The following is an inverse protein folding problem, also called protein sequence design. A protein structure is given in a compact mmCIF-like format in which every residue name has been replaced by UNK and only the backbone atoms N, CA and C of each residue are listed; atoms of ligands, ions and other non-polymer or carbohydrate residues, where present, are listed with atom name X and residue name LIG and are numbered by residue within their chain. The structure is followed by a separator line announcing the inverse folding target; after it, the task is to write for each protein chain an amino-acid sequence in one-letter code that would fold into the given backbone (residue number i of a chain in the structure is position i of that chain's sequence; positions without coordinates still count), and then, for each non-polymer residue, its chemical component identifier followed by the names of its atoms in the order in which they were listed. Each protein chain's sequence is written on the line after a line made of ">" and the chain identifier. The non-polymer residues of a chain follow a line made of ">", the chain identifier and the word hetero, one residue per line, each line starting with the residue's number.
data_IF_537777972812
#
_entry.id   IF_537777972812
#
_cell.length_a   1.000
_cell.length_b   1.000
_cell.length_c   1.000
_cell.angle_alpha   90.00
_cell.angle_beta   90.00
_cell.angle_gamma   90.00
#
_symmetry.space_group_name_H-M   'P 1'
#
loop_
_entity.id
_entity.type
_entity.pdbx_description
1 polymer ?
#
# COMPACT_ATOMS: atom_id res chain seq x y z
N UNK A 1 -34.07 -20.47 69.20
CA UNK A 1 -33.59 -21.00 68.25
C UNK A 1 -33.04 -22.32 67.78
N UNK A 2 -33.36 -23.49 67.76
CA UNK A 2 -33.19 -24.79 67.21
C UNK A 2 -31.60 -24.62 66.70
N UNK A 3 -30.99 -25.55 67.40
CA UNK A 3 -29.23 -25.18 67.34
C UNK A 3 -28.80 -25.38 66.18
N UNK A 4 -29.74 -26.37 65.24
CA UNK A 4 -29.10 -26.31 63.47
C UNK A 4 -29.41 -25.26 62.99
N UNK A 5 -30.61 -24.38 63.04
CA UNK A 5 -30.39 -23.48 62.46
C UNK A 5 -29.22 -22.18 62.88
N UNK A 6 -28.80 -21.78 63.56
CA UNK A 6 -27.50 -20.82 64.09
C UNK A 6 -26.39 -21.59 63.48
N UNK A 7 -26.34 -23.39 63.83
CA UNK A 7 -25.07 -23.73 62.68
C UNK A 7 -24.86 -23.68 61.17
N UNK A 8 -26.47 -23.47 60.88
CA UNK A 8 -26.54 -23.71 59.39
C UNK A 8 -25.77 -21.99 58.86
N UNK A 9 -26.49 -20.86 60.05
CA UNK A 9 -26.32 -19.69 59.79
C UNK A 9 -24.72 -19.25 59.85
N UNK A 10 -24.16 -19.82 60.77
CA UNK A 10 -23.06 -19.61 60.63
C UNK A 10 -22.21 -20.56 59.70
N UNK A 11 -21.99 -21.63 59.08
CA UNK A 11 -21.76 -21.90 57.84
C UNK A 11 -22.04 -21.00 56.78
N UNK A 12 -22.76 -20.51 56.59
CA UNK A 12 -23.47 -19.37 55.38
C UNK A 12 -22.31 -17.81 55.56
N UNK A 13 -22.43 -17.65 56.93
CA UNK A 13 -21.39 -16.77 57.44
C UNK A 13 -19.48 -16.70 56.65
N UNK A 14 -19.40 -17.69 57.42
CA UNK A 14 -18.24 -18.49 57.15
C UNK A 14 -17.79 -18.45 55.51
N UNK A 15 -18.47 -18.86 55.24
CA UNK A 15 -18.59 -18.96 53.62
C UNK A 15 -18.93 -17.67 53.15
N UNK A 16 -19.36 -16.88 53.66
CA UNK A 16 -19.73 -15.55 53.17
C UNK A 16 -18.17 -14.58 53.09
N UNK A 17 -17.56 -14.57 54.80
CA UNK A 17 -16.55 -14.13 54.75
C UNK A 17 -15.26 -14.47 53.88
N UNK A 18 -15.50 -16.12 53.62
CA UNK A 18 -14.14 -16.77 53.02
C UNK A 18 -14.12 -16.40 51.86
N UNK A 19 -15.50 -16.16 50.67
CA UNK A 19 -15.67 -15.51 49.51
C UNK A 19 -15.63 -14.80 49.48
N UNK A 20 -15.39 -13.36 50.31
CA UNK A 20 -15.11 -12.01 50.00
C UNK A 20 -13.85 -11.59 50.26
N UNK A 21 -12.99 -13.01 51.28
CA UNK A 21 -11.77 -12.40 51.44
C UNK A 21 -10.69 -13.04 50.08
N UNK A 22 -11.33 -14.32 49.74
CA UNK A 22 -10.92 -14.94 48.72
C UNK A 22 -11.42 -13.91 47.39
N UNK A 23 -12.13 -13.63 47.27
CA UNK A 23 -12.38 -12.24 45.85
C UNK A 23 -11.52 -11.09 46.33
N UNK A 24 -11.17 -10.87 47.21
CA UNK A 24 -10.24 -9.50 47.54
C UNK A 24 -8.65 -9.79 47.41
N UNK A 25 -8.45 -11.21 47.90
CA UNK A 25 -7.16 -11.67 47.53
C UNK A 25 -6.43 -11.85 46.19
N UNK A 26 -7.39 -12.34 45.46
CA UNK A 26 -7.42 -12.97 43.95
C UNK A 26 -7.67 -12.07 43.12
N UNK A 27 -8.59 -10.81 43.44
CA UNK A 27 -8.79 -9.38 42.55
C UNK A 27 -7.84 -8.66 42.86
N UNK A 28 -6.85 -8.71 41.61
CA UNK A 28 -5.82 -7.14 41.39
C UNK A 28 -6.83 -5.97 41.85
N UNK A 29 -6.37 -4.71 42.24
CA UNK A 29 -7.01 -3.37 42.81
C UNK A 29 -7.19 -2.58 41.63
N UNK A 30 -6.72 -2.58 40.85
CA UNK A 30 -7.05 -2.33 39.57
C UNK A 30 -8.43 -2.82 39.17
N UNK A 31 -8.91 -3.68 39.43
CA UNK A 31 -10.70 -3.75 39.35
C UNK A 31 -11.70 -3.48 39.51
N UNK A 32 -11.37 -3.11 41.04
CA UNK A 32 -11.87 -2.28 41.76
C UNK A 32 -12.40 -0.58 40.81
N UNK A 33 -10.78 -0.24 40.64
CA UNK A 33 -10.65 1.24 40.66
C UNK A 33 -11.49 1.55 38.97
N UNK A 34 -11.21 0.60 38.00
CA UNK A 34 -11.52 0.39 36.70
C UNK A 34 -12.44 0.30 36.14
N UNK A 35 -12.95 -1.25 37.13
CA UNK A 35 -14.09 -1.84 36.43
C UNK A 35 -13.56 -3.44 36.05
N UNK A 36 -14.90 -3.89 35.32
CA UNK A 36 -13.93 -5.10 34.92
C UNK A 36 -12.57 -5.35 33.47
N UNK A 37 -11.86 -4.13 33.87
CA UNK A 37 -11.03 -4.23 32.50
C UNK A 37 -9.52 -4.16 33.75
N UNK A 38 -8.56 -4.72 32.90
CA UNK A 38 -7.17 -5.14 33.73
C UNK A 38 -6.69 -3.94 33.76
N UNK A 39 -6.87 -2.56 34.55
CA UNK A 39 -6.31 -1.78 34.37
C UNK A 39 -4.29 -1.86 35.34
N UNK A 40 -4.26 -2.77 35.78
CA UNK A 40 -3.06 -3.12 36.37
C UNK A 40 -2.14 -3.47 35.00
N UNK A 41 -2.57 -3.76 33.76
CA UNK A 41 -1.76 -3.55 32.63
C UNK A 41 -1.26 -2.81 31.70
N UNK A 42 -2.35 -1.52 31.80
CA UNK A 42 -2.22 -0.04 31.73
C UNK A 42 -1.71 0.75 32.30
N UNK A 43 -1.52 -0.37 33.87
CA UNK A 43 -0.33 1.00 34.66
C UNK A 43 1.10 0.12 34.66
N UNK A 44 1.42 -1.13 34.34
CA UNK A 44 2.31 -1.73 34.68
C UNK A 44 2.77 -1.17 32.96
N UNK A 45 2.33 -1.33 31.88
CA UNK A 45 2.53 -0.46 30.65
C UNK A 45 2.94 0.53 31.10
N UNK A 46 2.67 1.40 31.77
CA UNK A 46 1.98 3.02 31.93
C UNK A 46 3.64 3.25 33.28
N UNK A 47 3.79 2.32 34.08
CA UNK A 47 4.91 1.91 34.66
C UNK A 47 6.21 1.88 34.35
N UNK A 48 6.27 1.54 33.52
CA UNK A 48 7.43 0.76 32.72
C UNK A 48 7.65 2.32 31.43
N UNK A 49 7.89 3.76 32.22
CA UNK A 49 7.61 4.92 31.86
C UNK A 49 8.43 4.78 30.28
N UNK A 50 7.45 4.54 29.12
CA UNK A 50 8.00 4.53 28.22
C UNK A 50 8.88 5.77 27.56
N UNK A 51 9.72 5.90 27.23
CA UNK A 51 10.69 7.28 27.34
C UNK A 51 10.35 7.70 25.67
N UNK A 52 9.37 8.10 25.94
CA UNK A 52 8.47 9.12 24.45
C UNK A 52 9.18 10.53 24.14
N UNK A 53 10.47 10.66 23.41
CA UNK A 53 10.75 12.31 23.37
C UNK A 53 9.81 12.29 22.49
N UNK A 54 9.11 12.61 22.07
CA UNK A 54 7.72 13.48 21.40
C UNK A 54 8.50 14.55 19.83
N UNK A 55 7.70 14.54 19.21
CA UNK A 55 7.92 15.08 18.24
C UNK A 55 8.80 16.23 18.04
N UNK A 56 9.32 17.03 18.35
CA UNK A 56 10.33 18.07 18.74
C UNK A 56 11.60 17.24 18.97
N UNK A 57 12.14 16.37 19.53
CA UNK A 57 13.37 15.61 19.02
C UNK A 57 13.58 14.83 18.00
N UNK A 58 12.55 13.97 17.76
CA UNK A 58 12.67 13.42 15.88
C UNK A 58 12.91 14.78 15.20
N UNK A 59 12.09 16.02 15.22
CA UNK A 59 12.09 17.22 14.15
C UNK A 59 13.78 17.14 13.99
N UNK A 60 14.76 17.74 14.87
CA UNK A 60 16.12 18.03 14.64
C UNK A 60 16.60 16.71 13.45
N UNK A 61 16.27 16.03 13.39
CA UNK A 61 16.92 14.75 12.25
C UNK A 61 16.14 14.30 10.79
N UNK A 62 14.99 14.92 11.10
CA UNK A 62 13.90 13.75 10.60
C UNK A 62 12.77 15.24 10.09
N UNK A 63 13.33 16.37 9.68
CA UNK A 63 12.51 17.74 9.36
C UNK A 63 11.72 17.57 8.11
N UNK A 64 12.33 16.59 7.35
CA UNK A 64 11.40 16.24 6.20
C UNK A 64 10.15 15.58 6.69
N UNK A 65 10.44 14.38 6.95
CA UNK A 65 9.19 13.47 7.32
C UNK A 65 8.08 14.14 8.51
N UNK A 66 8.56 15.17 9.37
CA UNK A 66 7.99 16.29 10.25
C UNK A 66 7.04 16.76 9.35
N UNK A 67 7.53 17.63 8.30
CA UNK A 67 6.68 18.14 7.27
C UNK A 67 5.71 17.95 6.97
N UNK A 68 6.19 16.62 6.27
CA UNK A 68 4.88 15.77 5.91
C UNK A 68 3.77 15.20 6.77
N UNK A 69 4.11 14.70 8.00
CA UNK A 69 3.51 14.11 8.89
C UNK A 69 2.47 15.41 9.51
N UNK A 70 3.10 16.73 9.53
CA UNK A 70 2.40 18.07 9.92
C UNK A 70 1.23 18.14 9.28
N UNK A 71 1.25 18.03 7.81
CA UNK A 71 0.19 18.55 7.07
C UNK A 71 -0.54 17.33 6.97
N UNK A 72 -0.44 16.12 7.08
CA UNK A 72 -1.03 14.78 7.32
C UNK A 72 -2.00 14.60 8.27
N UNK A 73 -2.82 13.87 7.28
CA UNK A 73 -4.18 13.30 8.01
C UNK A 73 -3.84 13.03 9.22
N UNK A 74 -2.52 12.19 9.95
CA UNK A 74 -2.32 12.08 11.20
C UNK A 74 -2.24 13.46 11.88
N UNK A 75 -2.48 14.12 11.65
CA UNK A 75 -2.10 15.62 12.34
C UNK A 75 -3.00 16.44 12.58
N UNK A 76 -4.04 17.08 11.50
CA UNK A 76 -4.48 18.00 11.25
C UNK A 76 -6.34 17.02 11.79
N UNK A 77 -6.71 16.19 11.86
CA UNK A 77 -7.93 15.54 12.61
C UNK A 77 -7.33 15.61 13.92
N UNK A 78 -8.67 15.58 14.54
CA UNK A 78 -8.95 15.43 15.88
C UNK A 78 -8.46 14.00 16.82
N UNK A 79 -8.67 12.78 15.86
CA UNK A 79 -8.31 11.42 15.75
C UNK A 79 -6.98 11.34 15.27
N UNK A 80 -6.48 11.76 14.52
CA UNK A 80 -5.31 12.10 13.96
C UNK A 80 -3.80 12.69 14.34
N UNK A 81 -4.44 13.29 15.71
CA UNK A 81 -3.91 13.99 16.36
C UNK A 81 -2.81 13.40 17.56
N UNK A 82 -3.66 12.23 17.71
CA UNK A 82 -3.19 10.78 18.26
C UNK A 82 -1.79 9.88 18.07
N UNK A 83 -1.51 10.20 16.62
CA UNK A 83 -0.70 9.06 16.04
C UNK A 83 0.80 10.27 15.53
N UNK A 84 1.01 10.19 16.43
CA UNK A 84 2.31 10.62 16.41
C UNK A 84 3.63 9.70 16.51
N UNK A 85 4.82 10.09 15.82
CA UNK A 85 5.89 8.71 15.22
C UNK A 85 5.83 7.99 15.99
N UNK A 86 5.58 7.79 17.15
CA UNK A 86 6.02 6.72 18.00
C UNK A 86 5.27 5.96 18.19
N UNK A 87 4.04 6.17 17.50
CA UNK A 87 2.95 4.95 17.33
C UNK A 87 3.43 4.30 16.48
N UNK A 88 4.58 4.44 15.36
CA UNK A 88 4.85 3.36 14.14
C UNK A 88 5.91 3.18 14.39
N UNK A 89 6.80 4.13 15.43
CA UNK A 89 7.71 3.88 15.20
C UNK A 89 8.47 3.45 16.42
N UNK A 90 8.13 3.22 17.61
CA UNK A 90 8.16 2.92 18.63
C UNK A 90 8.46 4.03 19.90
N UNK A 91 8.62 3.46 21.16
CA UNK A 91 9.20 4.82 22.10
C UNK A 91 10.78 4.73 21.61
N UNK A 92 11.12 5.85 21.15
CA UNK A 92 12.60 6.43 21.08
C UNK A 92 13.75 6.49 22.70
N UNK A 93 13.42 5.46 23.51
CA UNK A 93 14.28 5.66 24.57
C UNK A 93 14.62 3.65 24.87
N UNK A 94 16.02 4.22 25.90
CA UNK A 94 16.93 3.27 26.32
C UNK A 94 15.57 1.36 26.20
N UNK A 95 16.00 0.63 25.63
CA UNK A 95 15.20 -0.68 26.02
C UNK A 95 14.17 -1.02 26.21
N UNK A 96 13.49 -2.20 25.45
CA UNK A 96 12.49 -2.81 25.00
C UNK A 96 11.42 -2.78 25.01
N UNK A 97 11.50 -2.41 23.14
CA UNK A 97 10.37 -2.62 22.12
C UNK A 97 10.08 -4.11 22.35
N UNK A 98 8.51 -4.47 22.97
CA UNK A 98 8.47 -5.85 22.93
C UNK A 98 6.72 -5.52 22.15
N UNK A 99 7.18 -5.05 21.01
CA UNK A 99 6.12 -4.66 20.49
C UNK A 99 6.07 -5.55 18.88
N UNK A 100 4.78 -5.91 18.08
CA UNK A 100 4.71 -6.67 17.37
C UNK A 100 6.12 -6.14 16.22
N UNK A 101 7.30 -5.68 16.33
CA UNK A 101 7.79 -5.15 15.81
C UNK A 101 9.18 -5.37 15.43
N UNK A 102 9.59 -6.13 14.33
CA UNK A 102 11.26 -6.72 14.84
C UNK A 102 12.27 -5.52 14.72
N UNK A 103 13.01 -5.25 15.39
CA UNK A 103 13.78 -4.17 14.94
C UNK A 103 14.96 -4.67 14.11
N UNK A 104 14.49 -4.28 12.94
CA UNK A 104 15.33 -4.08 11.77
C UNK A 104 15.73 -2.18 11.53
N UNK A 105 17.34 -2.61 11.46
CA UNK A 105 17.80 -1.49 11.00
C UNK A 105 18.42 -0.01 11.76
N UNK A 106 19.70 -0.15 12.08
CA UNK A 106 20.28 1.56 12.36
C UNK A 106 20.39 1.69 11.39
N UNK A 107 19.71 2.99 11.16
CA UNK A 107 20.50 4.13 9.93
C UNK A 107 22.00 4.31 10.49
N UNK A 108 22.84 4.79 9.50
CA UNK A 108 24.10 5.02 9.91
C UNK A 108 24.06 6.97 10.95
N UNK A 109 22.69 7.34 10.61
CA UNK A 109 22.86 9.04 11.00
C UNK A 109 21.71 9.03 12.70
N UNK A 110 21.48 7.44 12.97
CA UNK A 110 20.86 7.52 14.03
C UNK A 110 22.16 7.75 15.49
N UNK A 111 22.20 8.87 16.46
CA UNK A 111 22.60 8.47 18.00
C UNK A 111 22.80 7.47 18.12
N UNK A 112 23.90 6.87 18.88
CA UNK A 112 24.38 5.15 19.25
C UNK A 112 23.10 4.58 20.07
N UNK A 113 22.37 5.41 20.58
CA UNK A 113 21.30 4.93 21.80
C UNK A 113 19.61 5.15 21.41
N UNK A 114 19.15 5.12 19.81
CA UNK A 114 18.11 5.50 19.81
C UNK A 114 18.06 4.30 18.79
N UNK A 115 16.80 3.12 19.29
CA UNK A 115 16.73 2.13 18.28
C UNK A 115 15.25 2.45 18.20
N UNK A 116 15.37 3.17 17.10
CA UNK A 116 13.82 3.29 16.24
C UNK A 116 13.74 1.79 15.44
N UNK A 117 12.50 1.42 15.39
CA UNK A 117 11.50 0.78 14.63
C UNK A 117 11.47 0.98 13.22
N UNK A 118 12.22 0.35 12.34
CA UNK A 118 11.25 1.06 10.56
C UNK A 118 10.35 -0.37 10.86
N UNK A 119 9.01 -0.25 10.34
CA UNK A 119 8.23 -1.20 10.20
C UNK A 119 8.14 -1.64 8.78
N UNK A 120 8.84 -3.49 8.80
CA UNK A 120 9.07 -3.71 7.77
C UNK A 120 7.45 -4.27 7.30
N UNK A 121 6.69 -4.82 7.42
CA UNK A 121 4.84 -5.17 7.54
C UNK A 121 3.97 -3.94 8.03
N UNK A 122 3.97 -2.58 6.82
CA UNK A 122 3.11 -1.82 6.93
C UNK A 122 1.78 -2.07 6.94
N UNK A 123 1.69 -3.29 6.33
CA UNK A 123 0.02 -3.80 6.20
C UNK A 123 -0.25 -4.62 7.35
N UNK A 124 0.40 -5.24 8.06
CA UNK A 124 0.23 -5.37 9.71
C UNK A 124 0.07 -3.83 10.78
N UNK A 125 1.04 -3.08 10.19
CA UNK A 125 1.32 -1.82 11.31
C UNK A 125 -0.03 -0.78 10.79
N UNK A 126 -0.75 -0.75 9.36
CA UNK A 126 -2.27 0.12 9.29
C UNK A 126 -3.48 -0.51 9.64
N UNK A 127 -3.39 -2.10 9.56
CA UNK A 127 -4.67 -2.75 9.86
C UNK A 127 -4.57 -2.41 11.36
N UNK A 128 -4.03 -2.12 11.81
CA UNK A 128 -4.21 -1.90 13.47
C UNK A 128 -5.34 -1.68 13.96
N UNK A 129 -5.12 -0.12 13.06
CA UNK A 129 -5.68 1.08 13.11
C UNK A 129 -7.14 1.04 12.08
N UNK A 130 -6.70 1.00 10.77
CA UNK A 130 -7.48 0.81 9.25
C UNK A 130 -8.48 -0.32 8.75
N UNK A 131 -7.88 -1.32 9.42
CA UNK A 131 -9.22 -2.30 9.13
C UNK A 131 -10.16 -2.87 9.97
N UNK A 132 -11.31 -3.34 8.87
CA UNK A 132 -13.02 -2.45 9.13
C UNK A 132 -13.37 -4.05 10.49
N UNK A 133 -13.57 -3.44 11.64
CA UNK A 133 -14.05 -3.77 12.70
C UNK A 133 -15.02 -3.30 13.66
N UNK A 134 -15.69 -4.21 13.69
CA UNK A 134 -17.11 -3.86 14.42
C UNK A 134 -16.67 -2.92 16.17
N UNK A 135 -17.36 -1.77 15.92
CA UNK A 135 -17.36 -1.11 17.07
C UNK A 135 -16.43 0.07 16.91
N UNK A 136 -15.38 0.31 15.93
CA UNK A 136 -15.06 1.73 15.35
C UNK A 136 -15.58 2.68 15.52
N UNK A 137 -14.63 4.03 15.84
CA UNK A 137 -15.63 5.26 15.67
C UNK A 137 -15.67 5.13 13.88
N UNK A 138 -16.55 5.81 13.46
CA UNK A 138 -16.95 6.16 12.00
C UNK A 138 -16.65 7.20 11.48
N UNK A 139 -15.36 8.41 12.32
CA UNK A 139 -14.71 9.12 11.79
C UNK A 139 -13.30 8.61 11.57
N UNK A 140 -13.01 7.27 11.65
CA UNK A 140 -11.93 6.39 11.75
C UNK A 140 -12.13 5.71 10.37
N UNK A 141 -11.47 6.15 9.22
CA UNK A 141 -11.55 5.43 7.89
C UNK A 141 -10.91 4.09 8.42
N UNK A 142 -11.98 2.97 7.53
CA UNK A 142 -11.62 1.89 7.85
C UNK A 142 -11.87 1.12 6.49
N UNK A 143 -11.09 -0.16 5.98
CA UNK A 143 -10.97 -0.73 4.84
C UNK A 143 -11.18 -2.03 5.40
N UNK A 144 -11.68 -3.37 4.28
CA UNK A 144 -11.83 -4.02 4.13
C UNK A 144 -10.50 -4.40 2.70
N UNK A 145 -9.31 -5.12 3.76
CA UNK A 145 -8.33 -5.11 3.42
C UNK A 145 -8.33 -5.65 2.23
N UNK A 146 -8.44 -7.00 2.32
CA UNK A 146 -8.75 -8.39 0.87
C UNK A 146 -9.01 -7.25 -0.11
N UNK A 147 -10.27 -6.66 -0.06
CA UNK A 147 -10.93 -5.48 -1.46
C UNK A 147 -10.03 -4.01 -1.76
N UNK A 148 -9.40 -3.92 -1.03
CA UNK A 148 -8.56 -2.88 -1.19
C UNK A 148 -7.07 -2.61 -1.07
N UNK A 149 -6.41 -3.65 -1.31
CA UNK A 149 -5.44 -3.92 -1.28
C UNK A 149 -4.57 -5.21 -1.47
N UNK A 150 -5.34 -6.59 -1.26
CA UNK A 150 -5.38 -7.33 -1.70
C UNK A 150 -4.31 -7.84 -0.94
N UNK A 151 -2.51 -8.10 -1.59
CA UNK A 151 -1.42 -9.16 -0.88
C UNK A 151 -0.52 -7.55 -1.02
N UNK A 152 -0.65 -6.18 -1.50
CA UNK A 152 0.35 -5.40 -1.47
C UNK A 152 0.46 -4.58 0.05
N UNK A 153 1.80 -4.34 0.02
CA UNK A 153 1.81 -3.52 1.63
C UNK A 153 1.16 -2.02 1.48
N UNK A 154 1.08 -1.38 2.40
CA UNK A 154 0.58 -0.27 2.06
C UNK A 154 1.18 0.95 1.78
N UNK A 155 2.09 1.08 2.00
CA UNK A 155 3.29 2.17 1.26
C UNK A 155 3.58 2.02 0.44
N UNK A 156 3.07 0.98 -0.76
CA UNK A 156 3.23 1.34 -2.20
C UNK A 156 2.42 1.92 -2.61
N UNK A 157 1.45 2.55 -2.16
CA UNK A 157 0.22 3.90 -2.63
C UNK A 157 0.06 4.66 -1.55
N UNK A 158 0.38 4.57 -0.65
CA UNK A 158 0.57 5.90 0.84
C UNK A 158 1.73 5.75 1.27
N UNK A 159 1.87 7.13 1.21
CA UNK A 159 2.86 7.75 2.18
C UNK A 159 2.87 7.63 3.43
N UNK A 160 4.02 6.78 4.37
CA UNK A 160 3.33 6.56 5.47
C UNK A 160 3.37 7.75 6.64
N UNK A 161 4.17 8.77 6.31
CA UNK A 161 4.20 10.28 7.09
C UNK A 161 2.87 11.35 6.65
N UNK A 162 2.45 10.78 5.31
CA UNK A 162 1.33 11.70 5.08
C UNK A 162 0.48 10.78 4.20
N UNK A 163 -0.48 10.12 4.88
CA UNK A 163 -1.23 8.52 3.93
C UNK A 163 -2.48 9.22 3.13
N UNK A 164 -2.18 10.36 2.21
CA UNK A 164 -2.64 10.56 1.42
C UNK A 164 -2.18 9.51 0.29
N UNK A 165 -2.77 9.67 -0.99
CA UNK A 165 -2.39 8.51 -1.72
C UNK A 165 -0.99 9.20 -2.66
N UNK A 166 0.47 8.48 -2.16
CA UNK A 166 1.44 9.22 -2.83
C UNK A 166 1.37 9.21 -4.43
N UNK A 167 0.91 10.41 -4.59
CA UNK A 167 1.39 10.54 -6.03
C UNK A 167 2.36 11.30 -6.81
N UNK A 168 3.21 11.69 -5.75
CA UNK A 168 4.64 11.98 -6.30
C UNK A 168 5.39 10.41 -7.12
N UNK A 169 5.86 11.17 -8.21
CA UNK A 169 6.71 9.93 -8.72
C UNK A 169 7.64 9.42 -7.78
N UNK A 170 7.54 7.66 -7.60
CA UNK A 170 8.39 6.89 -6.74
C UNK A 170 9.96 7.25 -7.42
N UNK A 171 10.50 8.09 -7.17
CA UNK A 171 11.92 7.59 -7.30
C UNK A 171 12.05 6.48 -7.34
N UNK A 172 12.10 5.37 -8.04
CA UNK A 172 12.54 3.92 -7.71
C UNK A 172 14.04 4.77 -7.95
N UNK A 173 14.92 3.80 -7.22
CA UNK A 173 16.63 3.80 -7.56
C UNK A 173 16.16 2.43 -8.39
N UNK A 174 15.65 2.75 -8.93
CA UNK A 174 16.09 1.95 -10.48
C UNK A 174 17.32 2.63 -10.82
N UNK A 175 18.47 1.72 -11.26
CA UNK A 175 19.46 1.81 -11.44
C UNK A 175 19.54 2.39 -12.77
N UNK A 176 19.60 4.50 -12.85
CA UNK A 176 19.36 4.67 -13.91
C UNK A 176 19.67 4.28 -15.00
N UNK A 177 19.02 3.33 -15.78
CA UNK A 177 19.27 2.15 -17.47
C UNK A 177 20.07 3.42 -18.19
N UNK A 178 21.26 2.69 -19.04
CA UNK A 178 21.35 3.49 -19.99
C UNK A 178 20.77 3.49 -21.26
N UNK A 179 19.95 4.41 -21.55
CA UNK A 179 19.17 4.37 -23.17
C UNK A 179 19.53 3.86 -24.81
N UNK A 180 21.36 4.17 -24.34
CA UNK A 180 22.27 3.74 -25.69
C UNK A 180 22.49 2.01 -25.83
N UNK A 181 22.54 1.46 -24.65
CA UNK A 181 22.60 -0.09 -24.48
C UNK A 181 20.88 -0.72 -24.52
N UNK A 182 19.73 0.26 -23.64
CA UNK A 182 18.55 -0.38 -24.19
C UNK A 182 18.42 -0.44 -25.49
N UNK A 183 18.71 0.53 -26.40
CA UNK A 183 18.20 0.69 -27.36
C UNK A 183 18.83 -1.06 -28.29
N UNK A 184 20.55 -0.95 -27.70
CA UNK A 184 20.83 -2.24 -28.75
C UNK A 184 20.08 -3.56 -28.34
N UNK A 185 19.92 -3.04 -26.74
CA UNK A 185 18.97 -4.60 -26.56
C UNK A 185 17.68 -5.15 -26.64
N UNK A 186 16.90 -3.49 -27.54
CA UNK A 186 15.36 -3.72 -28.01
C UNK A 186 15.48 -4.18 -29.15
N UNK A 187 16.24 -4.39 -29.87
CA UNK A 187 16.61 -4.91 -31.36
C UNK A 187 15.17 -6.25 -31.43
N UNK A 188 15.86 -7.31 -30.28
CA UNK A 188 14.72 -8.28 -29.95
C UNK A 188 12.93 -8.36 -29.30
N UNK A 189 13.09 -7.11 -29.22
CA UNK A 189 11.38 -6.67 -28.80
C UNK A 189 10.57 -6.11 -30.12
N UNK A 190 11.42 -5.50 -31.35
CA UNK A 190 11.17 -5.08 -32.07
C UNK A 190 9.63 -5.76 -33.39
N UNK A 191 9.84 -7.10 -33.41
CA UNK A 191 8.74 -8.39 -33.68
C UNK A 191 7.28 -7.64 -33.27
N UNK A 192 7.17 -7.86 -32.08
CA UNK A 192 6.11 -7.74 -31.29
C UNK A 192 5.67 -6.13 -30.70
N UNK A 193 6.37 -5.45 -30.67
CA UNK A 193 6.28 -4.34 -29.72
C UNK A 193 6.69 -2.87 -30.79
N UNK A 194 6.73 -3.06 -32.45
CA UNK A 194 7.28 -2.19 -33.15
C UNK A 194 8.75 -1.70 -32.88
N UNK A 195 9.08 -1.25 -33.97
CA UNK A 195 10.88 -0.78 -33.90
C UNK A 195 11.19 0.18 -33.36
N UNK A 196 10.07 1.53 -33.10
CA UNK A 196 9.92 2.72 -32.43
C UNK A 196 8.84 2.61 -31.33
N UNK A 197 8.72 0.99 -30.95
CA UNK A 197 7.79 0.66 -29.36
C UNK A 197 6.66 0.90 -29.52
N UNK A 198 6.63 1.45 -31.18
CA UNK A 198 4.52 1.44 -31.24
C UNK A 198 4.02 0.50 -31.70
N UNK A 199 3.51 -0.06 -31.07
CA UNK A 199 2.39 -1.33 -31.73
C UNK A 199 1.11 -1.10 -32.38
N UNK A 200 1.67 -1.01 -33.46
CA UNK A 200 0.63 -0.64 -34.88
C UNK A 200 0.19 -2.15 -35.44
N UNK A 201 -0.70 -2.86 -35.32
CA UNK A 201 -1.38 -4.07 -35.40
C UNK A 201 -0.44 -4.66 -34.54
N UNK A 202 0.48 -4.97 -34.02
CA UNK A 202 0.76 -6.16 -33.35
C UNK A 202 0.67 -7.12 -32.59
N UNK A 203 1.00 -8.22 -31.83
CA UNK A 203 0.33 -8.73 -30.82
C UNK A 203 0.82 -8.29 -29.90
N UNK A 204 1.42 -7.02 -29.37
CA UNK A 204 2.17 -6.52 -28.21
C UNK A 204 1.59 -5.19 -27.93
N UNK A 205 1.89 -4.60 -26.37
CA UNK A 205 1.12 -3.48 -26.14
C UNK A 205 2.68 -2.46 -26.38
N UNK A 206 2.10 -1.32 -27.08
CA UNK A 206 3.19 -0.58 -27.06
C UNK A 206 3.64 0.06 -25.91
N UNK A 207 5.37 0.03 -25.98
CA UNK A 207 6.30 0.53 -25.35
C UNK A 207 6.79 1.73 -25.05
N UNK A 208 6.57 2.38 -26.42
CA UNK A 208 7.01 3.82 -25.94
C UNK A 208 6.29 4.58 -25.44
N UNK A 209 6.95 5.69 -24.37
CA UNK A 209 6.73 6.81 -23.59
C UNK A 209 6.05 5.87 -22.09
N UNK A 210 6.46 4.77 -21.99
CA UNK A 210 5.95 4.06 -21.15
C UNK A 210 6.81 4.64 -19.89
N UNK A 211 6.01 4.34 -18.47
CA UNK A 211 7.04 4.66 -17.55
C UNK A 211 7.90 4.11 -17.45
N UNK A 212 9.09 4.19 -17.34
CA UNK A 212 10.08 3.23 -16.97
C UNK A 212 10.39 2.56 -15.79
N UNK A 213 9.89 2.86 -14.49
CA UNK A 213 9.56 1.92 -12.94
C UNK A 213 8.56 1.08 -13.72
N UNK A 214 7.51 1.35 -13.82
CA UNK A 214 6.48 0.13 -13.79
C UNK A 214 7.16 -0.32 -15.35
N UNK A 215 7.43 -0.17 -16.13
CA UNK A 215 8.30 -1.15 -17.50
C UNK A 215 9.26 -2.21 -16.98
N UNK A 216 9.85 -1.58 -15.81
CA UNK A 216 10.70 -2.47 -15.51
C UNK A 216 10.44 -3.22 -13.97
N UNK A 217 9.00 -3.18 -13.09
CA UNK A 217 8.23 -4.02 -12.66
C UNK A 217 7.42 -4.91 -13.54
N UNK A 218 7.46 -4.29 -14.94
CA UNK A 218 6.51 -5.32 -15.39
C UNK A 218 7.35 -6.76 -16.22
N UNK A 219 8.44 -6.15 -16.78
CA UNK A 219 9.18 -7.20 -17.11
C UNK A 219 9.49 -8.50 -15.99
N UNK A 220 10.01 -7.66 -14.65
CA UNK A 220 10.30 -8.15 -13.40
C UNK A 220 8.81 -9.81 -13.13
N UNK A 221 7.79 -8.66 -13.06
CA UNK A 221 6.33 -9.95 -12.92
C UNK A 221 6.26 -10.63 -14.24
N UNK A 222 6.56 -10.53 -14.79
CA UNK A 222 6.91 -11.46 -15.97
C UNK A 222 8.00 -12.58 -15.83
N UNK A 223 9.19 -12.14 -15.68
CA UNK A 223 9.98 -13.33 -15.17
C UNK A 223 9.60 -14.05 -13.84
N UNK A 224 9.25 -13.62 -12.74
CA UNK A 224 9.09 -14.16 -11.61
C UNK A 224 7.80 -15.05 -11.52
N UNK A 225 6.91 -14.89 -12.31
CA UNK A 225 5.38 -15.62 -12.02
C UNK A 225 4.43 -14.65 -11.85
N UNK A 226 4.72 -13.63 -11.68
CA UNK A 226 3.92 -12.32 -11.01
C UNK A 226 2.47 -12.08 -12.10
N UNK A 227 3.18 -12.08 -13.38
CA UNK A 227 1.95 -12.18 -14.75
C UNK A 227 2.59 -13.34 -15.47
N UNK A 228 2.16 -14.19 -15.74
CA UNK A 228 1.69 -14.94 -17.08
C UNK A 228 1.36 -14.61 -18.36
N UNK A 229 2.22 -14.65 -19.63
CA UNK A 229 2.02 -14.98 -20.64
C UNK A 229 2.76 -15.62 -21.52
N UNK A 230 2.45 -16.22 -22.29
CA UNK A 230 3.59 -17.50 -22.99
C UNK A 230 4.44 -17.21 -23.90
N UNK A 231 4.48 -15.78 -23.98
CA UNK A 231 5.27 -15.00 -24.91
C UNK A 231 6.59 -14.27 -24.38
N UNK A 232 6.11 -13.45 -23.19
CA UNK A 232 6.46 -12.48 -22.73
C UNK A 232 7.23 -13.09 -21.08
N UNK A 233 6.63 -14.34 -21.05
CA UNK A 233 7.77 -15.05 -19.54
C UNK A 233 8.68 -15.53 -20.15
N UNK A 234 9.13 -15.98 -21.06
CA UNK A 234 10.28 -16.90 -21.45
C UNK A 234 11.04 -15.87 -21.67
N UNK A 235 10.68 -14.78 -22.01
CA UNK A 235 11.73 -13.55 -22.70
C UNK A 235 11.93 -12.05 -21.47
N UNK A 236 11.06 -12.34 -20.40
CA UNK A 236 11.71 -12.19 -19.10
C UNK A 236 12.44 -12.55 -18.09
N UNK A 237 12.58 -14.20 -18.50
CA UNK A 237 13.14 -14.47 -17.70
C UNK A 237 14.83 -14.71 -18.13
N UNK A 238 15.03 -14.45 -18.95
CA UNK A 238 15.92 -14.49 -20.00
C UNK A 238 16.57 -12.99 -19.52
N UNK A 239 16.33 -12.38 -19.03
CA UNK A 239 16.72 -10.69 -18.49
C UNK A 239 17.02 -10.83 -17.46
N UNK A 240 18.23 -10.33 -16.79
CA UNK A 240 18.36 -9.56 -15.40
C UNK A 240 18.09 -8.32 -15.44
N UNK A 241 18.02 -7.71 -13.44
CA UNK A 241 17.59 -6.16 -13.63
C UNK A 241 18.28 -5.24 -14.19
N UNK A 242 19.47 -5.45 -14.75
CA UNK A 242 20.37 -4.25 -15.02
C UNK A 242 19.75 -3.99 -16.88
N UNK A 243 19.77 -5.19 -17.76
CA UNK A 243 18.82 -5.22 -18.61
C UNK A 243 17.73 -4.49 -18.78
N UNK A 244 16.61 -5.05 -17.71
CA UNK A 244 15.31 -4.49 -17.62
C UNK A 244 15.47 -2.97 -17.63
N UNK A 245 16.47 -2.58 -16.75
CA UNK A 245 16.87 -0.61 -16.78
C UNK A 245 17.27 -0.25 -17.81
N UNK A 246 18.24 -0.84 -18.46
CA UNK A 246 18.65 -0.30 -19.53
C UNK A 246 17.12 -0.30 -20.37
N UNK A 247 16.50 -0.79 -20.63
CA UNK A 247 15.30 -1.18 -22.00
C UNK A 247 13.86 -0.47 -20.87
N UNK A 248 14.21 -0.19 -19.72
CA UNK A 248 12.96 0.98 -18.79
C UNK A 248 13.73 2.42 -19.78
N UNK A 249 14.79 2.69 -19.65
CA UNK A 249 15.09 3.89 -19.76
C UNK A 249 15.26 3.79 -21.28
N UNK A 250 15.64 3.11 -21.95
CA UNK A 250 15.36 3.44 -23.90
C UNK A 250 14.11 3.52 -23.71
N UNK A 251 13.18 2.51 -23.84
CA UNK A 251 11.18 2.98 -24.16
C UNK A 251 10.58 4.12 -23.84
N UNK A 252 11.07 4.51 -22.14
CA UNK A 252 10.50 5.66 -21.68
C UNK A 252 10.79 7.19 -22.06
N UNK A 253 11.90 6.63 -23.04
CA UNK A 253 12.35 8.13 -23.97
C UNK A 253 12.20 8.67 -25.33
N UNK A 254 11.10 7.09 -25.87
CA UNK A 254 10.25 6.84 -26.98
C UNK A 254 9.41 7.82 -26.96
N UNK A 255 9.00 8.56 -28.42
CA UNK A 255 7.77 9.05 -28.73
C UNK A 255 6.26 8.25 -28.67
N UNK A 256 5.66 8.21 -27.50
CA UNK A 256 4.07 7.32 -27.75
C UNK A 256 3.26 7.73 -29.27
N UNK A 257 2.68 7.00 -29.29
CA UNK A 257 2.12 7.61 -30.73
C UNK A 257 -0.08 6.94 -30.52
N UNK A 258 -0.70 8.60 -30.23
CA UNK A 258 -2.09 7.70 -29.93
C UNK A 258 -2.40 7.15 -31.70
N UNK A 259 -3.46 6.31 -31.42
CA UNK A 259 -4.51 5.67 -32.29
C UNK A 259 -5.64 6.78 -32.99
N UNK A 260 -5.77 7.08 -34.15
CA UNK A 260 -7.11 7.62 -34.37
C UNK A 260 -8.36 7.42 -33.38
N UNK A 261 -8.87 8.74 -33.51
CA UNK A 261 -10.35 7.99 -32.92
C UNK A 261 -11.33 7.80 -33.39
N UNK A 262 -11.40 6.41 -34.08
CA UNK A 262 -12.24 5.83 -35.12
C UNK A 262 -13.53 6.13 -34.61
N UNK A 263 -13.78 5.67 -33.20
CA UNK A 263 -15.38 5.84 -32.91
C UNK A 263 -15.32 7.05 -32.19
N UNK A 264 -16.21 8.23 -32.37
CA UNK A 264 -16.23 9.31 -31.49
C UNK A 264 -17.33 9.15 -30.04
N UNK A 265 -18.30 8.17 -30.48
CA UNK A 265 -19.46 7.38 -29.54
C UNK A 265 -18.89 6.57 -29.03
N UNK A 266 -17.74 5.99 -29.10
CA UNK A 266 -16.96 4.82 -28.12
C UNK A 266 -16.10 5.74 -27.41
N UNK A 267 -15.47 6.87 -28.12
CA UNK A 267 -14.84 7.68 -26.88
C UNK A 267 -15.27 8.40 -26.21
N UNK A 268 -16.54 8.95 -26.35
CA UNK A 268 -17.26 9.62 -25.41
C UNK A 268 -17.71 8.99 -24.42
N UNK A 269 -18.22 7.55 -24.44
CA UNK A 269 -18.73 6.39 -23.35
C UNK A 269 -17.63 6.42 -22.59
N UNK A 270 -16.24 6.01 -23.18
CA UNK A 270 -15.16 5.58 -22.68
C UNK A 270 -14.51 6.80 -21.57
N UNK A 271 -14.72 7.73 -22.44
CA UNK A 271 -14.24 9.20 -21.19
C UNK A 271 -15.00 9.11 -19.81
N UNK A 272 -16.22 9.11 -19.97
CA UNK A 272 -17.22 8.83 -18.79
C UNK A 272 -17.01 7.70 -17.87
N UNK A 273 -16.54 6.45 -18.54
CA UNK A 273 -16.42 5.21 -17.71
C UNK A 273 -14.59 5.75 -17.08
N UNK A 274 -13.77 6.15 -17.78
CA UNK A 274 -12.23 6.38 -17.71
C UNK A 274 -12.48 7.16 -15.84
N UNK A 275 -13.21 8.12 -15.49
CA UNK A 275 -13.62 9.15 -14.09
C UNK A 275 -12.57 8.19 -13.08
N UNK A 276 -12.90 6.71 -12.81
CA UNK A 276 -12.71 5.59 -12.21
C UNK A 276 -11.14 5.51 -12.51
N UNK A 277 -10.35 6.04 -13.43
CA UNK A 277 -8.72 5.18 -13.43
C UNK A 277 -8.27 6.66 -13.66
N UNK A 278 -8.42 8.00 -13.71
CA UNK A 278 -7.55 8.93 -13.42
C UNK A 278 -6.87 9.32 -12.53
N UNK A 279 -7.36 8.90 -10.98
CA UNK A 279 -6.95 9.17 -10.10
C UNK A 279 -5.72 8.49 -9.90
N UNK A 280 -5.12 7.31 -10.87
CA UNK A 280 -4.02 6.49 -10.55
C UNK A 280 -3.26 6.88 -11.68
N UNK A 281 -3.88 6.65 -12.92
CA UNK A 281 -3.26 6.49 -14.45
C UNK A 281 -3.62 7.95 -15.13
N UNK A 282 -3.85 9.41 -14.27
CA UNK A 282 -4.02 10.71 -14.92
C UNK A 282 -5.37 11.23 -15.55
N UNK A 283 -5.50 12.18 -15.32
CA UNK A 283 -6.68 12.53 -16.47
C UNK A 283 -6.63 12.36 -17.48
N UNK A 284 -5.38 12.93 -18.26
CA UNK A 284 -5.46 11.91 -19.89
C UNK A 284 -4.54 11.07 -20.23
N UNK A 285 -4.69 9.68 -19.15
CA UNK A 285 -3.97 8.62 -19.43
C UNK A 285 -2.55 8.50 -18.83
N UNK A 286 -1.95 9.71 -18.53
CA UNK A 286 -0.41 10.02 -18.00
C UNK A 286 -0.38 9.84 -16.50
N UNK A 287 0.26 8.86 -16.08
CA UNK A 287 0.50 8.62 -14.47
C UNK A 287 1.55 9.48 -14.12
N UNK A 288 1.22 10.60 -13.02
CA UNK A 288 2.33 11.03 -12.78
C UNK A 288 3.24 10.41 -11.71
N UNK A 289 2.68 9.29 -11.06
CA UNK A 289 3.35 8.06 -10.37
C UNK A 289 4.25 7.04 -11.45
N UNK A 290 5.15 7.18 -11.42
CA UNK A 290 6.19 6.08 -12.33
C UNK A 290 5.98 4.60 -11.92
N UNK A 291 5.54 3.84 -11.35
CA UNK A 291 4.69 3.03 -10.66
C UNK A 291 3.98 2.44 -11.39
N UNK A 292 2.96 3.21 -11.76
CA UNK A 292 1.18 3.62 -12.12
C UNK A 292 2.26 3.71 -14.16
N UNK A 293 0.96 2.82 -15.00
CA UNK A 293 1.41 2.66 -16.25
C UNK A 293 0.88 3.98 -17.28
N UNK A 294 1.13 4.61 -18.03
CA UNK A 294 0.04 4.98 -19.10
C UNK A 294 -0.42 4.44 -19.54
N UNK A 295 -1.39 5.10 -20.06
CA UNK A 295 -2.63 3.94 -20.41
C UNK A 295 -3.00 5.19 -22.31
N UNK A 296 -2.32 6.62 -22.23
CA UNK A 296 -3.03 7.44 -23.55
C UNK A 296 -1.76 6.52 -24.30
N UNK A 297 -2.08 6.45 -25.50
CA UNK A 297 -1.81 6.00 -26.81
C UNK A 297 -1.25 4.08 -27.03
N UNK A 298 -2.06 3.68 -25.68
CA UNK A 298 -1.70 2.33 -25.84
C UNK A 298 -2.69 1.46 -26.77
N UNK A 299 -2.30 0.71 -27.38
CA UNK A 299 -3.46 -0.44 -27.74
C UNK A 299 -4.45 -0.64 -27.22
N UNK A 300 -5.50 -0.54 -28.08
CA UNK A 300 -6.88 -0.57 -27.35
C UNK A 300 -6.93 -2.10 -26.91
N UNK A 301 -6.93 -3.38 -27.92
CA UNK A 301 -7.26 -4.86 -27.54
C UNK A 301 -6.28 -5.30 -26.94
N UNK A 302 -4.82 -4.33 -26.33
CA UNK A 302 -3.87 -4.55 -25.39
C UNK A 302 -4.87 -4.20 -24.27
N UNK A 303 -5.16 -2.58 -23.77
CA UNK A 303 -5.70 -2.59 -23.14
C UNK A 303 -7.12 -3.39 -22.46
N UNK A 304 -8.02 -3.97 -23.61
CA UNK A 304 -9.25 -4.83 -23.35
C UNK A 304 -8.77 -5.91 -22.72
N UNK A 305 -7.43 -6.55 -22.94
CA UNK A 305 -7.42 -8.02 -22.84
C UNK A 305 -6.91 -7.55 -21.22
N UNK A 306 -6.27 -6.69 -20.98
CA UNK A 306 -5.72 -5.95 -19.89
C UNK A 306 -6.53 -6.27 -18.83
N UNK A 307 -7.49 -5.61 -18.82
CA UNK A 307 -9.05 -4.95 -18.05
C UNK A 307 -9.45 -6.73 -18.09
N UNK A 308 -9.34 -7.53 -18.88
CA UNK A 308 -10.15 -8.80 -18.68
C UNK A 308 -9.25 -9.40 -18.11
N UNK A 309 -7.77 -9.29 -18.15
CA UNK A 309 -6.74 -10.34 -17.26
C UNK A 309 -6.98 -10.05 -15.82
N UNK A 310 -7.19 -8.15 -15.74
CA UNK A 310 -7.37 -8.39 -14.08
C UNK A 310 -8.78 -8.89 -14.06
N UNK A 311 -9.75 -8.66 -14.44
CA UNK A 311 -10.62 -8.98 -14.27
C UNK A 311 -11.24 -10.97 -13.76
N UNK A 312 -10.12 -11.30 -14.56
CA UNK A 312 -10.48 -12.82 -14.40
C UNK A 312 -9.39 -13.90 -13.80
N UNK A 313 -8.50 -12.73 -12.61
CA UNK A 313 -7.21 -13.37 -12.04
C UNK A 313 -6.13 -13.53 -12.37
N UNK A 314 -5.83 -13.13 -14.44
CA UNK A 314 -4.86 -13.95 -14.63
C UNK A 314 -3.86 -12.82 -14.56
N UNK A 315 -3.87 -11.59 -14.52
CA UNK A 315 -2.84 -10.46 -13.44
C UNK A 315 -3.45 -10.42 -11.95
N UNK A 316 -2.26 -10.79 -11.08
CA UNK A 316 -2.55 -10.41 -9.82
C UNK A 316 -2.39 -8.65 -9.23
N UNK A 317 -3.38 -8.41 -9.09
CA UNK A 317 -3.33 -6.68 -8.73
C UNK A 317 -4.65 -6.69 -8.16
N UNK A 318 -4.66 -6.60 -6.81
CA UNK A 318 -5.93 -6.61 -5.78
C UNK A 318 -6.07 -5.05 -6.07
N UNK A 319 -5.36 -3.71 -6.34
CA UNK A 319 -6.44 -2.86 -6.70
C UNK A 319 -7.27 -2.62 -8.39
N UNK A 320 -5.97 -2.70 -9.34
CA UNK A 320 -7.22 -3.41 -10.86
C UNK A 320 -8.25 -4.28 -10.70
N UNK A 321 -7.91 -5.40 -10.35
CA UNK A 321 -9.10 -6.02 -9.76
C UNK A 321 -10.38 -5.59 -9.01
N UNK A 322 -10.33 -4.68 -8.44
CA UNK A 322 -11.13 -4.13 -7.50
C UNK A 322 -11.65 -3.10 -8.31
N UNK A 323 -10.93 -2.06 -9.42
CA UNK A 323 -11.76 -1.04 -10.39
C UNK A 323 -12.66 -1.62 -11.25
N UNK A 324 -12.15 -2.95 -11.33
CA UNK A 324 -12.45 -3.34 -13.02
C UNK A 324 -13.06 -4.26 -12.91
N UNK A 325 -13.43 -5.03 -11.75
CA UNK A 325 -14.54 -6.16 -11.38
C UNK A 325 -16.39 -5.65 -11.63
N UNK A 326 -16.42 -4.94 -12.11
CA UNK A 326 -17.90 -3.89 -12.15
C UNK A 326 -18.18 -3.25 -13.91
N UNK A 327 -17.05 -3.38 -14.25
CA UNK A 327 -16.89 -3.19 -16.34
C UNK A 327 -17.40 -4.46 -16.98
N UNK A 328 -18.81 -4.42 -17.33
CA UNK A 328 -18.53 -4.96 -18.33
C UNK A 328 -17.85 -4.93 -20.02
N UNK A 329 -17.91 -6.12 -20.90
CA UNK A 329 -17.15 -5.81 -22.23
C UNK A 329 -17.30 -4.47 -22.81
N UNK A 330 -18.28 -4.03 -22.55
CA UNK A 330 -18.82 -2.78 -23.36
C UNK A 330 -18.08 -1.91 -23.22
N UNK A 331 -18.11 -1.67 -21.56
CA UNK A 331 -17.70 -0.55 -20.72
C UNK A 331 -15.84 -0.77 -20.71
N UNK A 332 -15.12 -2.41 -20.85
CA UNK A 332 -13.88 -1.88 -21.27
C UNK A 332 -13.26 -1.70 -22.35
N UNK A 333 -14.28 -1.93 -23.91
CA UNK A 333 -13.70 -1.42 -24.79
C UNK A 333 -13.97 0.08 -25.04
N UNK A 334 -14.98 0.44 -24.42
CA UNK A 334 -15.05 2.05 -24.72
C UNK A 334 -14.04 2.43 -24.05
N UNK A 335 -13.58 2.38 -22.63
CA UNK A 335 -12.39 2.79 -22.21
C UNK A 335 -11.07 2.70 -22.64
N UNK A 336 -11.10 1.26 -22.98
CA UNK A 336 -9.70 1.19 -23.69
C UNK A 336 -9.59 1.95 -25.24
N UNK A 337 -10.86 2.54 -25.71
CA UNK A 337 -10.85 3.45 -27.15
C UNK A 337 -10.40 4.61 -26.66
N UNK A 338 -11.00 5.04 -25.21
CA UNK A 338 -11.00 6.63 -25.21
C UNK A 338 -9.07 6.62 -24.89
N UNK A 339 -8.73 5.96 -24.03
CA UNK A 339 -7.13 6.05 -23.55
C UNK A 339 -6.26 5.41 -24.90
N UNK A 340 -6.64 4.30 -25.87
CA UNK A 340 -6.13 4.44 -27.00
C UNK A 340 -5.82 5.74 -27.84
N UNK A 341 -7.08 6.45 -27.95
CA UNK A 341 -7.07 7.84 -28.78
C UNK A 341 -6.38 9.15 -27.69
N UNK A 342 -6.86 8.54 -26.32
CA UNK A 342 -5.77 9.90 -25.93
C UNK A 342 -4.17 10.39 -26.25
N UNK A 343 -4.19 11.66 -26.39
CA UNK A 343 -2.94 12.16 -26.69
C UNK A 343 -2.16 11.98 -25.75
N UNK A 344 -0.79 11.08 -26.30
CA UNK A 344 0.50 11.09 -25.67
C UNK A 344 1.91 12.02 -26.36
N UNK A 345 2.22 13.22 -25.06
CA UNK A 345 3.10 13.92 -25.17
C UNK A 345 4.50 13.40 -24.72
#
# INVERSE_FOLDING_TARGET
>A
MPRHIFRLILVILVCVVVGYGAKRFFTVNSFYEYGHYRGDSVADIASDKPKFKGVGYCASCHAKQIAEWSNGVHNSSDIGKIVKCEVCHGAGGERDVRGPFEASATGADHPKNLKLVVPTDTRKLCTLCHERLTGRPLQQRQIVVADHAGTQQCIVCHNPHSPKLNLTPVETTAQAGDPVVGKAKAAACVGCHGADGVSKNLPGPSLAGQNAAYFAEALKAYGTGGRNNPMMSPAAQAMNAEDAGHLAAYFSGLKCEAAPASDAQAVSAGKAIASKCTACHGADGRASNGAWPNLAGQSRDYLVSAIKAYKGGARNNGMMAGIVKDLNDSDAESVATYFASAACK
#
